data_IF_138358895580
#
_entry.id   IF_138358895580
#
_cell.length_a   1.000
_cell.length_b   1.000
_cell.length_c   1.000
_cell.angle_alpha   90.00
_cell.angle_beta   90.00
_cell.angle_gamma   90.00
#
_symmetry.space_group_name_H-M   'P 1'
#
loop_
_entity.id
_entity.type
_entity.pdbx_description
1 polymer ?
#
# COMPACT_ATOMS: atom_id res chain seq x y z
N UNK A 1 -6.26 58.08 -15.17
CA UNK A 1 -6.33 57.02 -16.38
C UNK A 1 -4.96 57.06 -16.89
N UNK A 2 -4.25 56.04 -17.25
CA UNK A 2 -3.41 55.58 -17.89
C UNK A 2 -2.91 54.15 -17.84
N UNK A 3 -3.63 53.29 -18.61
CA UNK A 3 -3.12 51.84 -18.42
C UNK A 3 -2.17 51.27 -19.45
N UNK A 4 -1.42 50.54 -18.75
CA UNK A 4 -0.15 50.05 -19.02
C UNK A 4 -0.18 48.51 -18.90
N UNK A 5 -0.12 47.51 -20.05
CA UNK A 5 -0.46 46.45 -19.92
C UNK A 5 0.70 45.35 -19.78
N UNK A 6 0.83 44.00 -19.18
CA UNK A 6 1.70 42.78 -19.22
C UNK A 6 3.31 42.95 -19.71
N UNK A 7 3.50 41.81 -19.40
CA UNK A 7 4.09 40.34 -19.78
C UNK A 7 3.28 38.85 -19.08
N UNK A 8 2.63 38.39 -19.71
CA UNK A 8 2.87 36.94 -19.63
C UNK A 8 4.08 36.19 -20.25
N UNK A 9 4.06 34.45 -19.36
CA UNK A 9 4.74 33.80 -20.33
C UNK A 9 6.26 33.54 -19.15
N UNK A 10 7.14 32.47 -18.42
CA UNK A 10 6.83 30.90 -18.84
C UNK A 10 6.92 29.96 -17.13
N UNK A 11 5.97 29.13 -16.96
CA UNK A 11 6.30 27.79 -17.47
C UNK A 11 7.44 27.58 -16.46
N UNK A 12 7.16 26.66 -15.75
CA UNK A 12 7.72 25.74 -15.17
C UNK A 12 6.51 24.97 -13.87
N UNK A 13 6.44 23.86 -14.66
CA UNK A 13 6.22 22.48 -13.84
C UNK A 13 6.71 22.32 -12.33
N UNK A 14 6.35 22.94 -11.21
CA UNK A 14 6.74 22.16 -9.69
C UNK A 14 6.06 21.29 -9.71
N UNK A 15 6.52 19.95 -10.23
CA UNK A 15 6.19 18.78 -9.59
C UNK A 15 6.62 19.02 -8.36
N UNK A 16 5.42 18.66 -7.37
CA UNK A 16 5.86 18.12 -6.06
C UNK A 16 6.81 16.86 -6.30
N UNK A 17 7.32 16.63 -5.04
CA UNK A 17 8.29 15.58 -5.56
C UNK A 17 7.14 14.52 -5.05
N UNK A 18 7.52 13.41 -6.51
CA UNK A 18 6.99 11.93 -6.67
C UNK A 18 7.99 11.25 -5.98
N UNK A 19 7.45 10.90 -5.20
CA UNK A 19 8.28 9.88 -3.69
C UNK A 19 9.33 9.12 -4.75
N UNK A 20 10.47 9.34 -5.14
CA UNK A 20 11.15 8.24 -5.61
C UNK A 20 11.55 7.47 -4.59
N UNK A 21 11.78 6.30 -5.53
CA UNK A 21 12.48 4.86 -4.74
C UNK A 21 11.52 3.95 -3.68
N UNK A 22 11.96 2.40 -4.30
CA UNK A 22 12.38 2.15 -5.69
C UNK A 22 11.51 0.27 -5.54
N UNK A 23 10.69 -0.10 -6.03
CA UNK A 23 10.61 -1.72 -6.48
C UNK A 23 9.81 -2.14 -7.91
N UNK A 24 10.78 -2.04 -8.89
CA UNK A 24 10.26 -2.53 -10.22
C UNK A 24 9.65 -4.07 -9.57
N UNK A 25 9.34 -4.20 -8.41
CA UNK A 25 8.72 -5.51 -8.05
C UNK A 25 7.24 -5.88 -8.85
N UNK A 26 7.16 -6.57 -9.45
CA UNK A 26 5.93 -7.25 -9.89
C UNK A 26 4.87 -7.31 -8.37
N UNK A 27 3.96 -7.33 -8.92
CA UNK A 27 2.86 -7.75 -7.59
C UNK A 27 2.70 -8.73 -7.54
N UNK A 28 2.60 -9.46 -6.26
CA UNK A 28 2.23 -10.97 -6.00
C UNK A 28 0.94 -10.89 -5.52
N UNK A 29 0.19 -12.42 -5.81
CA UNK A 29 -1.10 -12.50 -5.62
C UNK A 29 -0.62 -13.69 -4.10
N UNK A 30 -1.76 -13.19 -3.07
CA UNK A 30 -1.27 -14.04 -1.93
C UNK A 30 -2.62 -14.32 -1.47
N UNK A 31 -3.35 -15.38 -1.00
CA UNK A 31 -4.33 -16.03 -0.07
C UNK A 31 -4.10 -15.82 0.41
N UNK A 32 -5.00 -15.57 1.68
CA UNK A 32 -5.17 -15.40 3.11
C UNK A 32 -6.36 -16.26 3.64
N UNK A 33 -5.88 -17.50 4.47
CA UNK A 33 -6.33 -17.88 5.18
C UNK A 33 -7.12 -17.82 6.45
N UNK A 34 -8.24 -17.52 6.67
CA UNK A 34 -8.72 -16.90 8.40
C UNK A 34 -9.35 -18.43 8.94
N UNK A 35 -8.63 -18.71 9.94
CA UNK A 35 -9.28 -19.36 11.04
C UNK A 35 -10.92 -18.82 12.04
N UNK A 36 -11.04 -17.67 11.78
CA UNK A 36 -12.01 -16.91 12.72
C UNK A 36 -12.90 -17.51 11.58
N UNK A 37 -14.12 -17.53 12.96
CA UNK A 37 -15.44 -18.14 12.18
C UNK A 37 -16.14 -16.78 11.52
N UNK A 38 -16.89 -16.82 10.01
CA UNK A 38 -17.32 -16.17 9.64
C UNK A 38 -16.78 -15.38 8.64
N UNK A 39 -14.94 -15.71 8.89
CA UNK A 39 -14.23 -15.22 7.46
C UNK A 39 -13.97 -15.79 6.07
N UNK A 40 -13.95 -15.69 5.31
CA UNK A 40 -13.78 -16.55 3.78
C UNK A 40 -12.38 -16.02 3.82
N UNK A 41 -11.78 -16.76 3.09
CA UNK A 41 -9.95 -17.24 2.38
C UNK A 41 -10.56 -15.76 1.73
N UNK A 42 -9.39 -14.90 1.36
CA UNK A 42 -9.24 -13.53 0.88
C UNK A 42 -8.10 -13.69 0.03
N UNK A 43 -8.07 -13.64 -1.24
CA UNK A 43 -7.04 -12.87 -1.90
C UNK A 43 -6.94 -11.38 -2.14
N UNK A 44 -5.45 -11.12 -2.00
CA UNK A 44 -5.03 -9.69 -1.59
C UNK A 44 -3.75 -9.62 -2.79
N UNK A 45 -3.53 -9.08 -3.24
CA UNK A 45 -2.13 -8.17 -4.00
C UNK A 45 -1.02 -7.19 -3.06
N UNK A 46 -0.57 -7.73 -3.18
CA UNK A 46 0.65 -7.17 -2.74
C UNK A 46 1.95 -6.95 -3.60
N UNK A 47 3.06 -5.77 -3.17
CA UNK A 47 4.40 -5.57 -3.45
C UNK A 47 4.78 -6.89 -3.14
N UNK A 48 5.94 -7.27 -4.36
CA UNK A 48 6.74 -8.51 -3.73
C UNK A 48 8.02 -8.15 -2.53
N UNK A 49 8.15 -7.11 -2.46
CA UNK A 49 8.70 -6.09 -1.16
C UNK A 49 7.95 -5.70 -0.17
N UNK A 50 6.83 -6.44 0.00
CA UNK A 50 6.13 -5.50 1.30
C UNK A 50 6.46 -6.76 2.89
N UNK A 51 6.93 -5.66 3.53
CA UNK A 51 6.78 -6.09 4.85
C UNK A 51 5.63 -7.21 5.34
N UNK A 52 6.15 -7.61 6.58
CA UNK A 52 5.14 -8.44 7.37
C UNK A 52 3.74 -7.52 7.90
N UNK A 53 4.35 -6.21 8.36
CA UNK A 53 3.51 -5.17 8.79
C UNK A 53 2.47 -4.25 7.69
N UNK A 54 3.08 -4.16 6.31
CA UNK A 54 2.25 -3.91 5.66
C UNK A 54 0.88 -4.89 5.28
N UNK A 55 1.33 -6.23 5.23
CA UNK A 55 0.53 -7.30 4.68
C UNK A 55 -0.53 -7.43 5.48
N UNK A 56 0.05 -7.24 7.10
CA UNK A 56 -1.00 -7.06 8.30
C UNK A 56 -2.16 -6.11 8.23
N UNK A 57 -1.92 -4.85 8.25
CA UNK A 57 -2.41 -3.84 7.83
C UNK A 57 -3.60 -3.82 6.71
N UNK A 58 -2.92 -4.58 5.92
CA UNK A 58 -4.13 -5.13 4.19
C UNK A 58 -5.74 -6.15 5.28
N UNK A 59 -4.71 -7.12 6.01
CA UNK A 59 -5.49 -8.06 6.46
C UNK A 59 -6.47 -7.52 7.78
N UNK A 60 -5.91 -6.30 8.10
CA UNK A 60 -6.99 -5.44 9.07
C UNK A 60 -8.05 -5.15 8.94
N UNK A 61 -8.05 -4.35 7.78
CA UNK A 61 -9.07 -3.74 6.96
C UNK A 61 -10.60 -4.95 6.46
N UNK A 62 -9.89 -5.87 6.40
CA UNK A 62 -10.93 -7.03 6.05
C UNK A 62 -11.68 -8.03 7.60
N UNK A 63 -10.33 -7.90 7.75
CA UNK A 63 -10.81 -8.88 9.36
C UNK A 63 -11.19 -8.24 10.68
N UNK A 64 -11.15 -6.86 10.41
CA UNK A 64 -11.44 -6.02 11.75
C UNK A 64 -10.65 -6.72 12.64
N UNK A 65 -9.71 -6.68 12.42
CA UNK A 65 -8.23 -7.14 14.04
C UNK A 65 -7.37 -6.60 13.76
N UNK A 66 -6.62 -5.85 14.33
CA UNK A 66 -6.14 -5.09 14.71
C UNK A 66 -4.33 -5.50 14.30
N UNK A 67 -4.03 -5.43 13.47
CA UNK A 67 -1.94 -6.03 13.33
C UNK A 67 -1.72 -6.78 14.43
N UNK A 68 -1.45 -5.97 15.55
CA UNK A 68 -0.70 -6.23 16.90
C UNK A 68 -1.45 -7.55 17.14
N UNK A 69 -2.98 -7.93 16.99
CA UNK A 69 -3.47 -9.21 17.06
C UNK A 69 -3.60 -10.00 16.11
N UNK A 70 -2.94 -9.60 14.94
CA UNK A 70 -2.60 -10.57 13.87
C UNK A 70 -1.33 -11.36 13.82
N UNK A 71 -1.76 -12.58 13.77
CA UNK A 71 -0.75 -13.94 13.91
C UNK A 71 -0.80 -14.44 12.09
N UNK A 72 0.28 -14.63 11.35
CA UNK A 72 0.20 -14.63 10.23
C UNK A 72 1.54 -15.92 10.25
N UNK A 73 0.44 -17.07 8.83
CA UNK A 73 1.75 -18.12 9.04
C UNK A 73 1.94 -18.06 8.15
N UNK A 74 3.40 -19.09 7.56
CA UNK A 74 3.51 -19.45 6.04
C UNK A 74 4.47 -20.45 6.01
N UNK A 75 4.27 -21.44 5.51
CA UNK A 75 4.91 -23.10 5.43
C UNK A 75 5.42 -23.22 7.19
N UNK A 76 4.29 -23.61 7.62
CA UNK A 76 4.12 -23.35 9.32
C UNK A 76 4.98 -22.68 10.26
N UNK A 77 5.55 -21.64 9.76
CA UNK A 77 6.40 -20.23 10.46
C UNK A 77 5.84 -19.08 10.44
N UNK A 78 5.69 -18.27 11.62
CA UNK A 78 5.17 -17.14 12.34
C UNK A 78 6.20 -16.44 11.50
N UNK A 79 5.45 -15.44 10.25
CA UNK A 79 5.67 -13.95 9.70
C UNK A 79 5.86 -12.95 11.21
N UNK A 80 7.56 -12.73 10.91
CA UNK A 80 7.42 -11.35 11.88
C UNK A 80 8.05 -10.36 10.72
#
# INVERSE_FOLDING_TARGET
>A
MSLSPEPKRDGESSTSPQASDDANAAPIEVTVHSVMAGLKDVRITVPSDATVLKLKRIISIISDVAPEHQILIYKDKELR
#
